data_IF_513684695591
#
_entry.id   IF_513684695591
#
_cell.length_a   1.000
_cell.length_b   1.000
_cell.length_c   1.000
_cell.angle_alpha   90.00
_cell.angle_beta   90.00
_cell.angle_gamma   90.00
#
_symmetry.space_group_name_H-M   'P 1'
#
loop_
_entity.id
_entity.type
_entity.pdbx_description
1 polymer ?
#
# COMPACT_ATOMS: atom_id res chain seq x y z
N UNK A 1 36.84 6.24 10.73
CA UNK A 1 36.08 7.21 11.85
C UNK A 1 34.60 6.21 11.27
N UNK A 2 34.01 5.70 12.47
CA UNK A 2 32.25 5.56 12.26
C UNK A 2 31.74 6.74 11.54
N UNK A 3 30.97 5.95 10.26
CA UNK A 3 29.93 7.14 9.77
C UNK A 3 28.44 7.29 10.22
N UNK A 4 28.24 8.06 10.05
CA UNK A 4 26.67 8.20 10.80
C UNK A 4 25.81 7.88 10.32
N UNK A 5 24.62 7.75 11.00
CA UNK A 5 23.67 6.56 10.71
C UNK A 5 22.42 7.42 10.23
N UNK A 6 22.15 6.81 9.00
CA UNK A 6 20.89 7.36 8.15
C UNK A 6 19.52 7.57 8.89
N UNK A 7 19.00 8.33 8.62
CA UNK A 7 17.85 8.70 9.10
C UNK A 7 16.74 7.43 9.33
N UNK A 8 16.91 6.61 8.35
CA UNK A 8 16.15 5.14 8.54
C UNK A 8 16.66 4.37 9.90
N UNK A 9 18.20 4.24 9.56
CA UNK A 9 18.75 3.25 10.78
C UNK A 9 18.45 4.24 11.81
N UNK A 10 18.69 5.15 12.19
CA UNK A 10 18.17 5.77 13.73
C UNK A 10 16.96 5.66 13.77
N UNK A 11 15.85 5.63 13.33
CA UNK A 11 14.37 5.39 13.49
C UNK A 11 14.36 3.80 13.83
N UNK A 12 14.91 2.88 13.26
CA UNK A 12 14.91 1.51 12.98
C UNK A 12 15.31 1.04 14.78
N UNK A 13 16.52 1.62 15.07
CA UNK A 13 17.53 1.70 16.49
C UNK A 13 16.17 2.24 17.33
N UNK A 14 15.41 3.26 17.67
CA UNK A 14 14.82 3.92 18.33
C UNK A 14 13.25 3.12 18.67
N UNK A 15 13.13 2.74 17.09
CA UNK A 15 11.47 1.38 17.10
C UNK A 15 12.17 0.02 18.36
N UNK A 16 12.75 -0.69 17.69
CA UNK A 16 13.19 -1.92 18.67
C UNK A 16 13.45 -1.82 19.60
N UNK A 17 13.80 -0.57 20.57
CA UNK A 17 14.76 -0.02 21.46
C UNK A 17 13.11 0.36 22.44
N UNK A 18 12.18 1.01 21.71
CA UNK A 18 10.81 1.31 22.45
C UNK A 18 9.84 0.13 22.58
N UNK A 19 9.86 -0.85 21.64
CA UNK A 19 9.07 -1.99 21.65
C UNK A 19 9.59 -2.90 22.81
N UNK A 20 11.06 -2.88 23.12
CA UNK A 20 11.59 -3.76 24.39
C UNK A 20 11.33 -2.88 25.49
N UNK A 21 11.29 -1.67 25.70
CA UNK A 21 10.68 -0.59 26.92
C UNK A 21 9.60 -1.18 27.25
N UNK A 22 8.16 -0.72 25.86
CA UNK A 22 7.18 -2.02 26.31
C UNK A 22 7.16 -3.32 26.34
N UNK A 23 8.05 -3.90 26.72
CA UNK A 23 7.57 -5.59 26.62
C UNK A 23 6.58 -6.22 25.60
N UNK A 24 6.76 -5.57 24.13
CA UNK A 24 5.68 -6.13 23.88
C UNK A 24 5.77 -7.80 23.39
N UNK A 25 4.74 -8.50 23.35
CA UNK A 25 4.90 -9.64 22.72
C UNK A 25 5.28 -10.07 21.65
N UNK A 26 4.73 -9.86 20.86
CA UNK A 26 5.13 -9.28 19.10
C UNK A 26 5.18 -8.09 18.65
N UNK A 27 6.26 -7.99 17.75
CA UNK A 27 6.21 -6.79 16.96
C UNK A 27 6.30 -6.91 15.23
N UNK A 28 5.19 -6.07 14.52
CA UNK A 28 5.32 -6.18 13.28
C UNK A 28 6.57 -5.27 12.88
N UNK A 29 7.38 -5.87 11.73
CA UNK A 29 8.10 -5.00 11.38
C UNK A 29 7.86 -4.74 9.52
N UNK A 30 7.35 -3.60 9.18
CA UNK A 30 7.45 -3.29 8.17
C UNK A 30 9.34 -3.05 7.32
N UNK A 31 9.94 -3.36 6.32
CA UNK A 31 10.81 -3.20 5.51
C UNK A 31 10.88 -2.07 5.06
N UNK A 32 11.75 -1.15 5.39
CA UNK A 32 12.03 0.31 4.88
C UNK A 32 12.04 -0.15 3.07
N UNK A 33 13.04 -0.79 2.82
CA UNK A 33 13.39 -0.48 1.21
C UNK A 33 14.10 -1.82 0.85
N UNK A 34 13.34 -2.88 -0.07
CA UNK A 34 14.24 -3.95 -0.08
C UNK A 34 14.02 -5.39 0.20
N UNK A 35 14.99 -5.48 1.74
CA UNK A 35 14.74 -6.39 2.17
C UNK A 35 16.37 -6.96 3.33
N UNK A 36 16.83 -7.69 1.99
CA UNK A 36 18.43 -7.78 2.19
C UNK A 36 19.55 -6.84 3.14
N UNK A 37 19.02 -5.88 3.04
CA UNK A 37 20.51 -4.83 3.35
C UNK A 37 19.22 -4.03 3.79
N UNK A 38 18.34 -3.84 4.10
CA UNK A 38 17.05 -3.25 5.00
C UNK A 38 17.86 -2.79 6.73
N UNK A 39 17.93 -1.73 7.04
CA UNK A 39 17.82 -1.49 8.68
C UNK A 39 17.40 -2.57 9.80
N UNK A 40 16.16 -2.96 9.10
CA UNK A 40 14.92 -3.87 9.85
C UNK A 40 15.77 -5.70 9.84
N UNK A 41 16.50 -6.13 9.00
CA UNK A 41 16.50 -7.13 9.15
C UNK A 41 17.39 -7.31 9.84
N UNK A 42 17.62 -7.26 10.62
CA UNK A 42 18.64 -7.71 12.46
C UNK A 42 17.88 -8.40 12.75
N UNK A 43 17.05 -8.64 12.87
CA UNK A 43 15.62 -9.85 13.45
C UNK A 43 15.82 -10.86 12.59
N UNK A 44 15.09 -12.27 13.80
CA UNK A 44 14.97 -13.47 13.24
C UNK A 44 13.82 -13.16 13.61
N UNK A 45 12.24 -13.10 12.68
CA UNK A 45 11.31 -13.23 13.03
C UNK A 45 10.63 -14.27 13.28
N UNK A 46 9.60 -14.68 14.00
CA UNK A 46 8.47 -15.95 13.75
C UNK A 46 8.03 -16.39 12.48
N UNK A 47 7.87 -15.64 11.80
CA UNK A 47 7.05 -15.46 10.22
C UNK A 47 7.95 -14.00 9.21
N UNK A 48 8.32 -14.51 8.01
CA UNK A 48 8.67 -13.66 7.52
C UNK A 48 7.46 -13.52 6.37
N UNK A 49 7.72 -12.02 5.76
CA UNK A 49 6.49 -11.93 4.84
C UNK A 49 6.35 -11.33 3.64
N UNK A 50 6.42 -11.32 2.52
CA UNK A 50 6.90 -10.91 1.12
C UNK A 50 5.26 -10.73 0.45
N UNK A 51 4.67 -9.23 0.65
CA UNK A 51 3.40 -9.13 -0.53
C UNK A 51 3.19 -9.09 -1.58
N UNK A 52 3.27 -8.52 -2.43
CA UNK A 52 4.06 -8.49 -3.96
C UNK A 52 5.13 -8.09 -4.09
N UNK A 53 5.57 -8.19 -5.41
CA UNK A 53 6.86 -8.03 -5.98
C UNK A 53 6.10 -7.15 -7.42
N UNK A 54 6.15 -5.87 -7.39
CA UNK A 54 6.51 -4.91 -8.81
C UNK A 54 7.97 -4.04 -8.81
N UNK A 55 7.79 -3.84 -10.09
CA UNK A 55 8.93 -2.88 -10.57
C UNK A 55 9.18 -1.25 -9.77
N UNK A 56 9.42 -1.25 -8.47
CA UNK A 56 9.49 -0.04 -8.16
C UNK A 56 11.17 0.01 -7.45
N UNK A 57 11.79 0.93 -7.21
CA UNK A 57 13.09 1.60 -6.96
C UNK A 57 13.93 0.81 -7.59
N UNK A 58 13.68 0.92 -8.88
CA UNK A 58 14.35 0.14 -9.73
C UNK A 58 16.40 0.43 -9.87
N UNK A 59 16.27 1.82 -9.35
CA UNK A 59 17.90 2.52 -9.37
C UNK A 59 18.84 1.88 -8.03
N UNK A 60 17.93 1.14 -7.06
CA UNK A 60 18.57 0.57 -6.23
C UNK A 60 18.16 -1.07 -5.82
N UNK A 61 17.22 -1.27 -6.24
CA UNK A 61 16.56 -2.94 -5.61
C UNK A 61 16.82 -4.01 -7.09
N UNK A 62 17.54 -2.82 -8.44
CA UNK A 62 17.38 -4.12 -9.87
C UNK A 62 16.15 -3.77 -10.85
N UNK A 63 16.29 -3.69 -11.85
CA UNK A 63 15.88 -3.55 -13.28
C UNK A 63 14.48 -4.47 -13.76
N UNK A 64 14.56 -5.77 -12.57
CA UNK A 64 13.92 -6.87 -12.85
C UNK A 64 12.90 -6.93 -11.92
N UNK A 65 12.06 -8.16 -12.10
CA UNK A 65 11.22 -8.53 -10.83
C UNK A 65 12.16 -9.68 -10.03
N UNK A 66 12.48 -10.83 -10.90
CA UNK A 66 14.16 -11.23 -10.29
C UNK A 66 14.83 -10.94 -9.36
N UNK A 67 15.69 -9.62 -9.67
CA UNK A 67 16.37 -9.11 -9.08
C UNK A 67 15.62 -8.18 -7.61
N UNK A 68 14.84 -7.68 -7.98
CA UNK A 68 13.96 -6.88 -7.00
C UNK A 68 13.72 -7.81 -5.93
N UNK A 69 12.94 -9.21 -6.25
CA UNK A 69 12.53 -10.49 -5.45
C UNK A 69 13.83 -11.21 -4.80
N UNK A 70 14.55 -10.97 -5.25
CA UNK A 70 15.91 -11.03 -4.66
C UNK A 70 16.57 -10.45 -3.55
N UNK A 71 16.03 -9.14 -3.60
CA UNK A 71 16.59 -8.02 -3.11
C UNK A 71 15.49 -8.72 -1.22
N UNK A 72 14.31 -8.59 -1.95
CA UNK A 72 13.20 -8.70 -0.63
C UNK A 72 13.32 -10.35 -0.30
N UNK A 73 13.67 -11.28 -0.61
CA UNK A 73 13.86 -12.65 -0.26
C UNK A 73 15.41 -13.07 1.03
N UNK A 74 15.75 -11.87 0.88
CA UNK A 74 16.94 -11.48 1.78
C UNK A 74 16.42 -11.81 3.31
N UNK A 75 15.17 -11.19 3.97
CA UNK A 75 14.33 -11.48 4.91
C UNK A 75 14.14 -12.62 5.60
N UNK A 76 14.01 -14.07 4.23
CA UNK A 76 13.62 -15.08 4.53
C UNK A 76 14.80 -15.54 5.67
N UNK A 77 14.59 -16.23 6.71
CA UNK A 77 15.62 -16.83 7.54
C UNK A 77 15.51 -19.03 8.00
N UNK A 78 16.48 -18.79 8.16
CA UNK A 78 16.81 -20.16 8.28
C UNK A 78 15.76 -21.11 9.18
N UNK A 79 15.00 -22.46 8.54
CA UNK A 79 13.62 -22.75 8.83
C UNK A 79 12.45 -21.96 9.19
N UNK A 80 12.39 -20.58 9.00
CA UNK A 80 11.32 -19.49 9.46
C UNK A 80 10.54 -19.37 8.56
N UNK A 81 8.93 -19.93 8.86
CA UNK A 81 7.75 -20.41 7.48
C UNK A 81 7.87 -18.38 7.02
N UNK A 82 7.36 -18.70 6.05
CA UNK A 82 7.73 -17.38 4.80
C UNK A 82 5.92 -17.59 3.67
N UNK A 83 5.10 -16.89 4.00
CA UNK A 83 4.14 -16.37 3.67
C UNK A 83 4.56 -15.26 2.76
N UNK A 84 4.13 -15.11 0.96
CA UNK A 84 4.13 -14.24 0.06
C UNK A 84 2.69 -14.55 -0.95
N UNK A 85 2.36 -13.46 -1.12
CA UNK A 85 1.53 -12.80 -1.96
C UNK A 85 2.26 -12.55 -3.68
N UNK A 86 3.23 -13.17 -4.42
CA UNK A 86 4.07 -12.65 -5.01
C UNK A 86 3.70 -13.52 -6.17
N UNK A 87 4.02 -13.44 -7.14
CA UNK A 87 3.72 -14.41 -8.44
C UNK A 87 4.50 -13.94 -9.44
N UNK A 88 4.50 -14.92 -10.78
CA UNK A 88 4.90 -14.59 -12.02
C UNK A 88 6.44 -14.80 -11.42
N UNK A 89 7.16 -14.25 -12.60
CA UNK A 89 8.70 -13.91 -12.24
C UNK A 89 9.10 -13.38 -10.73
N UNK A 90 8.48 -12.93 -10.04
CA UNK A 90 9.11 -12.78 -8.99
C UNK A 90 8.77 -13.89 -7.89
N UNK A 91 8.25 -14.90 -8.18
CA UNK A 91 8.38 -16.19 -7.02
C UNK A 91 9.26 -16.79 -7.22
N UNK A 92 10.23 -16.99 -8.54
CA UNK A 92 11.52 -18.20 -8.44
C UNK A 92 12.61 -17.50 -7.87
N UNK A 93 13.29 -16.32 -7.18
CA UNK A 93 14.17 -16.03 -6.55
C UNK A 93 13.32 -16.66 -4.67
N UNK A 94 12.18 -16.10 -4.81
CA UNK A 94 11.58 -16.96 -3.43
C UNK A 94 11.75 -18.17 -3.17
N UNK A 95 11.17 -18.92 -4.54
CA UNK A 95 11.02 -20.14 -3.82
C UNK A 95 12.60 -20.93 -3.84
N UNK A 96 13.75 -20.47 -4.28
CA UNK A 96 15.00 -20.76 -4.41
C UNK A 96 15.80 -20.56 -3.09
N UNK A 97 15.68 -18.95 -2.56
CA UNK A 97 16.03 -18.80 -1.42
C UNK A 97 15.06 -19.40 -0.20
N UNK A 98 14.02 -19.64 0.22
CA UNK A 98 12.89 -20.49 0.92
C UNK A 98 13.83 -22.25 1.03
N UNK A 99 13.90 -23.13 -0.66
CA UNK A 99 14.33 -23.97 -0.68
C UNK A 99 15.70 -24.44 0.82
N UNK A 100 16.54 -22.77 0.18
CA UNK A 100 18.06 -22.86 0.50
C UNK A 100 18.07 -22.75 2.34
N UNK A 101 16.90 -21.98 2.80
CA UNK A 101 16.85 -22.13 4.01
C UNK A 101 15.96 -22.43 4.87
N UNK A 102 15.66 -23.70 4.12
CA UNK A 102 14.95 -24.87 4.79
C UNK A 102 13.35 -23.82 5.49
N UNK A 103 12.90 -23.29 4.48
CA UNK A 103 11.96 -22.40 5.26
C UNK A 103 11.09 -22.46 4.59
N UNK A 104 9.76 -23.27 5.41
CA UNK A 104 8.44 -23.61 4.69
C UNK A 104 7.65 -22.39 4.51
N UNK A 105 7.38 -22.81 2.90
CA UNK A 105 7.01 -21.63 2.14
C UNK A 105 5.62 -21.78 1.80
N UNK A 106 4.71 -20.88 2.04
CA UNK A 106 2.82 -20.56 1.38
C UNK A 106 3.13 -19.51 0.56
N UNK A 107 2.03 -19.92 -0.55
CA UNK A 107 1.97 -18.82 -1.67
C UNK A 107 0.89 -18.78 -1.91
N UNK A 108 0.24 -17.31 -1.82
CA UNK A 108 -0.78 -17.03 -2.53
C UNK A 108 -1.38 -17.16 -4.04
N UNK A 109 -2.16 -18.08 -4.26
CA UNK A 109 -3.09 -18.91 -5.54
C UNK A 109 -2.32 -20.26 -5.83
N UNK A 110 -1.41 -20.64 -4.37
CA UNK A 110 -1.07 -21.82 -4.60
C UNK A 110 -1.57 -22.41 -3.33
N UNK A 111 -1.03 -21.90 -2.18
CA UNK A 111 -1.41 -22.51 -0.50
C UNK A 111 -2.73 -21.94 0.04
N UNK A 112 -2.73 -21.36 -0.55
CA UNK A 112 -4.46 -20.08 -0.45
C UNK A 112 -4.73 -19.64 -1.36
N UNK A 113 -5.81 -18.97 -1.29
CA UNK A 113 -6.41 -17.70 -1.88
C UNK A 113 -7.62 -17.36 -1.55
N UNK A 114 -8.20 -16.03 -1.58
CA UNK A 114 -9.09 -15.37 -1.19
C UNK A 114 -10.39 -15.33 -2.51
N UNK A 115 -11.52 -15.26 -2.44
CA UNK A 115 -12.56 -15.36 -3.42
C UNK A 115 -13.26 -14.48 -2.67
N UNK A 116 -14.03 -13.22 -3.68
CA UNK A 116 -14.75 -11.91 -3.47
C UNK A 116 -16.25 -12.50 -3.33
N UNK A 117 -16.68 -12.21 -2.60
CA UNK A 117 -17.96 -12.72 -2.20
C UNK A 117 -19.15 -11.42 -2.57
N UNK A 118 -18.88 -10.34 -1.53
CA UNK A 118 -19.43 -8.83 -2.02
C UNK A 118 -18.19 -7.57 -1.95
N UNK A 119 -17.96 -6.43 -2.44
CA UNK A 119 -17.43 -5.89 -2.84
C UNK A 119 -18.06 -4.19 -3.16
N UNK A 120 -17.82 -3.28 -2.56
CA UNK A 120 -18.32 -1.72 -2.15
C UNK A 120 -16.96 -0.99 -1.45
N UNK A 121 -17.58 0.34 -1.51
CA UNK A 121 -17.01 1.74 -1.32
C UNK A 121 -16.66 1.52 0.36
N UNK A 122 -17.71 0.93 1.22
CA UNK A 122 -17.75 0.44 2.53
C UNK A 122 -17.15 -0.43 3.34
N UNK A 123 -16.71 -1.51 2.17
CA UNK A 123 -15.74 -2.84 2.78
C UNK A 123 -16.27 -3.94 1.42
N UNK A 124 -15.42 -5.08 1.77
CA UNK A 124 -15.28 -6.67 1.45
C UNK A 124 -15.69 -7.45 2.20
N UNK A 125 -16.53 -8.44 2.47
CA UNK A 125 -17.02 -9.89 2.10
C UNK A 125 -15.93 -10.94 1.11
N UNK A 126 -15.18 -11.73 1.41
CA UNK A 126 -14.29 -12.93 1.08
C UNK A 126 -14.07 -13.65 1.43
N UNK A 127 -13.89 -14.57 1.44
CA UNK A 127 -14.07 -16.60 1.33
C UNK A 127 -12.54 -16.81 1.20
N UNK A 128 -11.68 -17.07 2.34
CA UNK A 128 -10.37 -17.38 2.66
C UNK A 128 -10.71 -18.87 2.26
N UNK A 129 -9.56 -19.36 1.41
CA UNK A 129 -9.77 -20.83 1.41
C UNK A 129 -7.85 -21.19 1.36
N UNK A 130 -7.64 -22.50 2.09
CA UNK A 130 -6.15 -22.51 2.61
C UNK A 130 -6.02 -24.21 2.75
N UNK A 131 -5.06 -24.66 2.29
CA UNK A 131 -4.90 -26.33 2.23
C UNK A 131 -6.18 -26.81 1.68
N UNK A 132 -6.17 -28.07 2.36
CA UNK A 132 -7.67 -28.89 1.98
C UNK A 132 -9.27 -28.54 2.80
N UNK A 133 -8.94 -27.71 3.39
CA UNK A 133 -9.94 -27.72 4.38
C UNK A 133 -10.05 -26.65 5.61
N UNK A 134 -9.63 -25.78 5.35
CA UNK A 134 -9.67 -24.59 6.13
C UNK A 134 -10.17 -23.62 4.94
N UNK A 135 -11.56 -23.02 5.61
CA UNK A 135 -12.20 -22.12 4.72
C UNK A 135 -12.77 -21.38 5.38
N UNK A 136 -13.09 -20.16 5.61
CA UNK A 136 -13.74 -18.99 6.49
C UNK A 136 -14.04 -17.78 5.55
N UNK A 137 -15.23 -17.10 6.47
CA UNK A 137 -15.70 -15.77 5.68
C UNK A 137 -15.27 -14.89 6.19
N UNK A 138 -14.50 -13.86 5.47
CA UNK A 138 -13.56 -12.51 6.61
C UNK A 138 -14.52 -11.08 5.63
N UNK A 139 -14.85 -10.15 6.67
CA UNK A 139 -15.32 -8.94 6.00
C UNK A 139 -14.20 -8.02 6.42
N UNK A 140 -13.61 -7.44 5.43
CA UNK A 140 -12.83 -5.92 5.53
C UNK A 140 -13.24 -4.55 5.38
N UNK A 141 -13.19 -3.27 5.96
CA UNK A 141 -13.36 -2.44 5.32
C UNK A 141 -12.92 -1.54 4.50
N UNK A 142 -11.69 -2.08 3.72
CA UNK A 142 -10.64 -1.79 3.17
C UNK A 142 -11.36 -1.72 1.90
N UNK A 143 -12.06 -1.02 1.19
CA UNK A 143 -12.05 -1.34 -0.62
C UNK A 143 -11.00 -2.05 -1.29
N UNK A 144 -11.06 -2.55 -3.03
CA UNK A 144 -10.69 -2.55 -3.93
C UNK A 144 -9.98 -4.27 -3.51
N UNK A 145 -9.87 -4.70 -4.76
CA UNK A 145 -9.39 -6.48 -4.99
C UNK A 145 -8.11 -6.09 -4.42
N UNK A 146 -7.42 -5.99 -4.10
CA UNK A 146 -5.43 -5.74 -3.73
C UNK A 146 -5.93 -6.22 -2.41
N UNK A 147 -6.83 -5.61 -1.67
CA UNK A 147 -6.90 -5.55 0.18
C UNK A 147 -7.74 -7.05 -0.01
N UNK A 148 -8.16 -7.79 -0.50
CA UNK A 148 -8.56 -9.07 -0.07
C UNK A 148 -7.38 -10.02 -0.22
N UNK A 149 -6.32 -9.89 -1.16
CA UNK A 149 -4.99 -10.64 -1.19
C UNK A 149 -4.08 -10.23 -0.13
N UNK A 150 -3.97 -8.70 0.28
CA UNK A 150 -3.06 -8.25 1.73
C UNK A 150 -4.02 -9.27 3.09
N UNK A 151 -4.97 -9.22 3.04
CA UNK A 151 -5.94 -9.63 4.18
C UNK A 151 -5.61 -11.46 4.30
N UNK A 152 -5.74 -11.73 3.24
CA UNK A 152 -5.37 -13.67 2.89
C UNK A 152 -3.97 -13.62 3.41
N UNK A 153 -2.96 -12.66 3.07
CA UNK A 153 -1.61 -12.64 2.87
C UNK A 153 -1.35 -12.85 4.85
N UNK A 154 -2.03 -11.55 5.12
CA UNK A 154 -1.82 -11.77 6.75
C UNK A 154 -2.61 -12.42 7.44
N UNK A 155 -3.91 -13.16 7.25
CA UNK A 155 -4.46 -14.05 7.95
C UNK A 155 -3.56 -15.57 7.95
N UNK A 156 -3.06 -15.62 7.34
CA UNK A 156 -2.48 -16.50 6.99
C UNK A 156 -1.06 -16.88 7.68
N UNK A 157 -0.32 -15.74 7.84
CA UNK A 157 0.94 -15.10 8.29
C UNK A 157 0.24 -15.18 10.52
N UNK A 158 -0.59 -14.57 10.57
CA UNK A 158 -1.22 -14.49 11.91
C UNK A 158 -1.80 -16.06 12.07
N UNK A 159 -1.97 -16.69 11.07
CA UNK A 159 -2.24 -18.31 11.44
C UNK A 159 -1.39 -19.33 11.86
N UNK A 160 -0.14 -19.26 11.54
CA UNK A 160 1.08 -19.92 11.59
C UNK A 160 1.60 -19.52 12.79
N UNK A 161 1.76 -18.39 13.63
CA UNK A 161 1.95 -17.53 14.56
C UNK A 161 1.10 -18.36 15.39
N UNK A 162 -0.24 -18.43 15.39
CA UNK A 162 -0.94 -18.73 16.02
C UNK A 162 -0.78 -20.27 16.76
N UNK A 163 -0.10 -21.00 15.80
CA UNK A 163 -0.06 -22.71 15.94
C UNK A 163 1.19 -22.41 17.14
N UNK A 164 1.62 -21.60 17.51
CA UNK A 164 2.86 -21.17 18.55
C UNK A 164 2.30 -20.70 19.51
N UNK A 165 0.86 -19.75 20.07
CA UNK A 165 0.84 -19.25 20.33
C UNK A 165 -1.09 -18.96 20.71
N UNK A 166 -1.60 -20.26 21.74
CA UNK A 166 -3.24 -20.12 21.14
C UNK A 166 -4.17 -18.81 21.74
N UNK A 167 -3.59 -17.83 21.83
CA UNK A 167 -4.00 -16.62 23.22
C UNK A 167 -4.32 -16.40 21.31
N UNK A 168 -3.89 -16.07 20.14
CA UNK A 168 -4.73 -15.57 19.16
C UNK A 168 -5.46 -16.16 18.11
N UNK A 169 -6.74 -16.53 18.91
CA UNK A 169 -8.22 -17.54 18.11
C UNK A 169 -8.52 -16.68 16.71
N UNK A 170 -9.14 -17.66 16.56
CA UNK A 170 -10.13 -17.24 15.07
C UNK A 170 -10.77 -16.15 15.44
N UNK A 171 -11.27 -15.75 16.67
CA UNK A 171 -12.42 -14.73 16.72
C UNK A 171 -11.54 -13.57 16.50
N UNK A 172 -10.13 -13.47 17.02
CA UNK A 172 -9.32 -12.10 16.99
C UNK A 172 -8.83 -11.90 15.88
N UNK A 173 -8.96 -12.68 14.91
CA UNK A 173 -8.50 -12.95 13.44
C UNK A 173 -9.46 -12.30 12.56
N UNK A 174 -10.68 -12.96 12.93
CA UNK A 174 -11.94 -12.11 12.60
C UNK A 174 -12.15 -10.28 12.73
N UNK A 175 -12.04 -10.15 14.05
CA UNK A 175 -11.95 -8.76 14.76
C UNK A 175 -11.05 -8.14 14.24
N UNK A 176 -9.99 -8.48 13.98
CA UNK A 176 -8.39 -8.07 13.63
C UNK A 176 -8.73 -7.62 12.38
N UNK A 177 -9.42 -8.32 11.14
CA UNK A 177 -9.23 -7.88 9.83
C UNK A 177 -10.88 -7.14 9.59
N UNK A 178 -11.64 -6.76 10.38
CA UNK A 178 -12.46 -5.93 10.31
C UNK A 178 -12.39 -4.98 10.91
N UNK A 179 -11.54 -4.49 12.04
CA UNK A 179 -11.04 -3.34 12.69
C UNK A 179 -10.08 -2.77 11.96
N UNK A 180 -9.50 -3.29 10.87
CA UNK A 180 -8.34 -3.02 10.13
C UNK A 180 -8.67 -1.30 9.41
N UNK A 181 -8.32 -0.28 9.44
CA UNK A 181 -7.91 1.03 9.09
C UNK A 181 -6.55 0.91 8.07
N UNK A 182 -6.82 1.41 7.50
CA UNK A 182 -5.18 1.70 6.25
C UNK A 182 -5.58 3.23 5.61
N UNK A 183 -4.84 4.32 6.47
CA UNK A 183 -5.02 5.71 6.62
C UNK A 183 -4.77 6.16 4.28
N UNK A 184 -5.27 6.45 3.65
CA UNK A 184 -4.91 6.58 2.44
C UNK A 184 -4.62 5.60 1.41
N UNK A 185 -5.72 4.78 1.29
CA UNK A 185 -5.69 3.72 0.87
C UNK A 185 -7.22 3.38 0.58
N UNK A 186 -7.82 3.83 -0.87
CA UNK A 186 -8.96 4.28 -1.45
C UNK A 186 -9.70 4.61 -0.07
N UNK A 187 -9.22 5.64 1.06
CA UNK A 187 -9.97 5.99 2.36
C UNK A 187 -10.90 7.34 1.87
N UNK A 188 -11.96 6.77 1.76
CA UNK A 188 -13.53 7.63 2.20
C UNK A 188 -13.70 8.42 2.91
N UNK A 189 -13.37 9.75 2.91
CA UNK A 189 -13.78 10.82 4.04
C UNK A 189 -14.72 11.45 3.99
N UNK A 190 -15.43 11.42 3.22
CA UNK A 190 -16.61 12.38 2.57
C UNK A 190 -17.59 11.34 1.71
N UNK A 191 -18.89 11.63 2.10
CA UNK A 191 -19.91 11.23 1.47
C UNK A 191 -20.81 12.48 0.64
N UNK A 192 -20.90 12.56 -0.63
CA UNK A 192 -21.56 13.59 -1.52
C UNK A 192 -21.27 14.98 -1.32
N UNK A 193 -20.19 15.34 -2.19
CA UNK A 193 -19.35 14.47 -2.90
C UNK A 193 -18.86 13.16 -2.36
N UNK A 194 -18.50 12.09 -3.00
CA UNK A 194 -17.61 10.87 -2.45
C UNK A 194 -16.10 11.43 -2.63
N UNK A 195 -15.85 11.73 -1.42
CA UNK A 195 -14.47 12.07 -1.57
C UNK A 195 -13.26 10.81 -1.35
N UNK A 196 -12.27 10.48 -1.54
CA UNK A 196 -11.33 9.07 -1.77
C UNK A 196 -10.20 9.89 -1.62
N UNK A 197 -8.93 9.27 -0.44
CA UNK A 197 -7.35 9.62 -0.38
C UNK A 197 -6.88 8.49 -0.77
N UNK A 198 -6.13 8.34 -1.61
CA UNK A 198 -5.42 7.16 -2.44
C UNK A 198 -3.43 7.51 -2.36
N UNK A 199 -2.86 6.46 -1.59
CA UNK A 199 -1.24 6.94 -1.81
C UNK A 199 -1.01 6.40 -3.50
N UNK A 200 -1.03 5.86 -4.53
CA UNK A 200 -0.70 5.74 -5.14
C UNK A 200 0.33 5.97 -6.20
N UNK A 201 1.16 5.77 -6.37
CA UNK A 201 2.76 6.55 -6.92
C UNK A 201 3.49 5.78 -7.92
N UNK A 202 3.07 4.39 -8.19
CA UNK A 202 3.92 3.67 -8.67
C UNK A 202 2.49 2.82 -9.71
N UNK A 203 3.36 1.94 -11.12
CA UNK A 203 2.30 2.57 -11.87
C UNK A 203 0.81 0.69 -11.51
N UNK A 204 1.88 0.09 -10.64
CA UNK A 204 0.65 -1.36 -10.16
C UNK A 204 -0.14 -0.29 -9.20
N UNK A 205 -0.36 0.34 -7.69
CA UNK A 205 -0.70 1.18 -7.36
C UNK A 205 -1.62 2.17 -8.42
N UNK A 206 -1.34 2.94 -9.38
CA UNK A 206 -2.09 3.83 -9.90
C UNK A 206 -3.23 2.46 -10.81
N UNK A 207 -3.05 1.35 -11.00
CA UNK A 207 -4.18 0.30 -12.13
C UNK A 207 -4.84 0.30 -10.85
N UNK A 208 -4.19 0.05 -9.60
CA UNK A 208 -5.25 -0.99 -8.77
C UNK A 208 -6.32 0.17 -8.55
N UNK A 209 -5.84 1.64 -7.89
CA UNK A 209 -7.11 3.16 -7.82
C UNK A 209 -7.71 2.94 -8.79
N UNK A 210 -7.23 2.87 -10.05
CA UNK A 210 -8.03 3.15 -11.18
C UNK A 210 -9.07 1.61 -11.31
N UNK A 211 -8.88 0.75 -11.32
CA UNK A 211 -9.87 -0.33 -11.49
C UNK A 211 -10.77 -0.61 -10.23
N UNK A 212 -10.42 0.50 -9.12
CA UNK A 212 -11.84 0.45 -8.15
C UNK A 212 -12.39 1.58 -8.29
N UNK A 213 -11.68 2.53 -9.06
CA UNK A 213 -12.41 3.84 -9.26
C UNK A 213 -13.63 3.16 -10.30
N UNK A 214 -13.49 2.72 -11.44
CA UNK A 214 -13.95 1.86 -12.87
C UNK A 214 -15.25 0.85 -12.36
N UNK A 215 -14.69 -0.30 -11.14
CA UNK A 215 -16.02 -0.86 -10.76
C UNK A 215 -16.79 -0.21 -9.40
N UNK A 216 -16.24 0.91 -9.09
CA UNK A 216 -17.32 1.46 -7.79
C UNK A 216 -18.20 2.67 -8.11
N UNK A 217 -17.33 3.35 -9.06
CA UNK A 217 -17.85 4.81 -9.55
C UNK A 217 -18.25 4.38 -11.23
N UNK A 218 -18.81 3.68 -11.74
CA UNK A 218 -18.48 3.55 -13.53
C UNK A 218 -19.47 4.38 -14.15
N UNK A 219 -18.21 5.07 -14.93
CA UNK A 219 -18.82 5.85 -16.01
C UNK A 219 -18.82 7.83 -15.37
N UNK A 220 -18.70 7.51 -13.97
CA UNK A 220 -18.78 8.82 -13.22
C UNK A 220 -16.78 9.74 -13.68
N UNK A 221 -17.16 10.65 -14.36
CA UNK A 221 -15.73 11.67 -14.36
C UNK A 221 -15.02 12.09 -12.97
N UNK A 222 -13.77 11.10 -12.89
CA UNK A 222 -12.93 11.76 -11.57
C UNK A 222 -12.64 13.34 -11.33
N UNK A 223 -12.38 14.43 -10.22
CA UNK A 223 -12.33 15.11 -9.86
C UNK A 223 -10.77 15.10 -9.13
N UNK A 224 -9.43 15.13 -9.82
CA UNK A 224 -7.82 14.87 -8.64
C UNK A 224 -7.66 16.17 -8.22
N UNK A 225 -7.13 15.89 -6.99
CA UNK A 225 -6.66 16.72 -6.37
C UNK A 225 -5.03 15.75 -6.63
N UNK A 226 -4.28 16.04 -7.71
CA UNK A 226 -2.73 14.93 -7.62
C UNK A 226 -1.29 15.95 -7.98
N UNK A 227 -0.43 15.10 -6.59
CA UNK A 227 0.92 15.06 -6.43
C UNK A 227 1.89 14.26 -6.71
N UNK A 228 3.08 14.28 -7.23
CA UNK A 228 4.12 13.06 -7.03
C UNK A 228 5.01 13.35 -6.87
N UNK A 229 5.95 12.83 -6.26
CA UNK A 229 7.47 12.88 -6.34
C UNK A 229 7.85 12.53 -7.71
N UNK A 230 9.28 13.02 -8.02
CA UNK A 230 9.10 13.09 -9.77
C UNK A 230 10.29 12.16 -10.04
N UNK A 231 10.77 11.43 -8.40
CA UNK A 231 11.46 10.42 -9.05
C UNK A 231 11.04 8.90 -9.24
N UNK A 232 9.93 9.30 -9.22
CA UNK A 232 8.88 8.22 -9.42
C UNK A 232 8.65 7.91 -11.24
N UNK A 233 8.01 6.68 -11.40
CA UNK A 233 7.28 6.52 -12.84
C UNK A 233 6.33 7.29 -13.30
N UNK A 234 6.15 8.34 -13.06
CA UNK A 234 5.22 10.02 -13.37
C UNK A 234 4.51 9.32 -14.93
N UNK A 235 5.41 9.56 -15.92
CA UNK A 235 4.47 9.37 -17.07
C UNK A 235 3.50 8.63 -17.17
N UNK A 236 4.26 7.55 -16.87
CA UNK A 236 3.41 5.76 -16.72
C UNK A 236 2.07 5.76 -15.44
N UNK A 237 2.08 6.05 -14.65
CA UNK A 237 0.89 6.52 -13.63
C UNK A 237 0.21 7.28 -14.40
N UNK A 238 0.39 7.79 -14.60
CA UNK A 238 -0.65 9.04 -15.16
C UNK A 238 -1.39 8.67 -16.36
N UNK A 239 -0.47 7.61 -17.10
CA UNK A 239 -1.20 6.97 -18.31
C UNK A 239 -2.07 6.03 -18.15
N UNK A 240 -1.69 5.22 -16.82
CA UNK A 240 -2.94 4.17 -16.37
C UNK A 240 -4.21 4.86 -15.85
N UNK A 241 -3.51 5.85 -14.86
CA UNK A 241 -4.46 6.67 -13.57
C UNK A 241 -5.59 7.89 -14.38
N UNK A 242 -5.05 8.06 -15.04
CA UNK A 242 -6.08 9.43 -15.77
C UNK A 242 -6.90 9.21 -17.20
N UNK A 243 -7.84 9.52 -17.02
CA UNK A 243 -9.22 9.40 -18.12
C UNK A 243 -8.64 11.00 -19.14
N UNK A 244 -9.29 11.01 -20.21
CA UNK A 244 -9.70 12.01 -21.16
C UNK A 244 -10.68 13.49 -20.27
N UNK A 245 -12.01 12.24 -19.43
CA UNK A 245 -13.06 12.58 -19.26
C UNK A 245 -13.04 13.47 -17.79
N UNK A 246 -11.95 13.17 -17.22
CA UNK A 246 -11.70 13.42 -15.60
C UNK A 246 -10.94 14.73 -15.76
N UNK A 247 -11.02 15.71 -14.56
CA UNK A 247 -10.59 17.05 -14.19
C UNK A 247 -9.82 16.95 -13.12
N UNK A 248 -7.94 17.39 -13.39
CA UNK A 248 -6.93 17.34 -12.63
C UNK A 248 -6.42 18.73 -12.14
N UNK A 249 -6.96 19.04 -10.62
CA UNK A 249 -5.65 19.72 -10.18
C UNK A 249 -4.62 19.68 -9.76
N UNK A 250 -3.40 19.41 -10.34
CA UNK A 250 -1.65 19.54 -10.17
C UNK A 250 -1.30 20.24 -8.89
N UNK A 251 -0.96 19.75 -7.74
CA UNK A 251 0.10 20.38 -6.91
C UNK A 251 1.12 19.72 -6.72
N UNK A 252 2.09 20.34 -5.77
CA UNK A 252 3.31 19.84 -5.78
C UNK A 252 2.99 18.40 -4.21
N UNK A 253 3.78 17.47 -4.19
CA UNK A 253 3.44 16.14 -3.42
C UNK A 253 3.73 16.95 -1.75
N UNK A 254 5.00 17.21 -1.42
CA UNK A 254 5.70 18.16 -0.79
C UNK A 254 6.41 19.23 -1.22
N UNK A 255 7.05 20.00 0.04
CA UNK A 255 7.92 20.93 -0.12
C UNK A 255 9.35 20.81 -0.52
N UNK A 256 9.70 19.33 -0.50
CA UNK A 256 11.01 18.67 -0.68
C UNK A 256 11.31 18.64 -2.22
N UNK A 257 12.63 18.59 -2.65
CA UNK A 257 13.49 18.83 -4.00
C UNK A 257 12.88 17.67 -4.73
N UNK A 258 12.21 16.80 -4.15
CA UNK A 258 11.97 15.44 -5.17
C UNK A 258 10.52 15.37 -5.08
N UNK A 259 9.60 16.14 -5.19
CA UNK A 259 8.20 16.57 -5.86
C UNK A 259 8.64 17.03 -7.01
N UNK A 260 7.25 16.58 -7.69
CA UNK A 260 7.18 17.07 -8.36
C UNK A 260 6.34 18.50 -9.14
N UNK A 261 6.61 19.47 -10.07
CA UNK A 261 6.69 20.68 -9.94
C UNK A 261 4.82 20.78 -10.80
N UNK A 262 3.67 21.33 -10.16
CA UNK A 262 2.62 20.92 -10.44
C UNK A 262 2.20 21.86 -11.79
N UNK A 263 3.06 22.32 -12.49
CA UNK A 263 3.19 22.94 -13.78
C UNK A 263 3.97 21.94 -14.78
N UNK A 264 4.41 20.82 -14.16
CA UNK A 264 5.13 19.84 -15.22
C UNK A 264 3.97 18.89 -15.24
N UNK A 265 3.36 18.69 -14.07
CA UNK A 265 2.44 17.96 -13.57
C UNK A 265 1.49 17.76 -14.58
N UNK A 266 0.82 19.18 -14.78
CA UNK A 266 -0.44 19.68 -15.60
C UNK A 266 0.02 19.37 -17.10
N UNK A 267 1.32 19.90 -17.49
CA UNK A 267 1.97 19.94 -18.87
C UNK A 267 2.14 18.64 -19.61
N UNK A 268 2.41 17.75 -18.69
CA UNK A 268 2.20 16.15 -18.71
C UNK A 268 0.83 15.09 -18.97
N UNK A 269 0.14 16.06 -18.29
CA UNK A 269 -1.63 15.70 -18.19
C UNK A 269 -2.14 15.99 -19.45
N UNK A 270 -2.44 16.98 -20.14
CA UNK A 270 -2.40 17.93 -20.76
C UNK A 270 -3.57 18.59 -20.45
N UNK A 271 -4.60 18.84 -21.80
CA UNK A 271 -5.73 20.39 -21.58
C UNK A 271 -6.67 19.57 -20.55
N UNK A 272 -6.70 18.88 -19.36
CA UNK A 272 -7.62 18.98 -18.56
C UNK A 272 -6.79 19.23 -17.23
N UNK A 273 -5.96 19.21 -17.52
CA UNK A 273 -5.08 19.60 -15.49
C UNK A 273 -4.99 21.11 -15.83
N UNK A 274 -5.05 21.73 -14.47
CA UNK A 274 -4.40 23.05 -13.96
C UNK A 274 -3.51 23.08 -13.14
N UNK A 275 -2.35 23.30 -13.22
CA UNK A 275 -1.43 23.72 -11.55
C UNK A 275 -1.63 24.46 -10.70
N UNK A 276 -1.63 24.35 -9.71
CA UNK A 276 -2.07 25.07 -8.30
C UNK A 276 -0.62 25.07 -7.52
N UNK A 277 -0.82 26.00 -6.43
CA UNK A 277 0.66 25.93 -5.97
C UNK A 277 0.10 25.68 -4.78
N UNK A 278 -1.00 25.74 -4.13
CA UNK A 278 -2.10 25.44 -2.75
C UNK A 278 -2.58 24.53 -2.65
N UNK A 279 -2.64 23.62 -1.85
CA UNK A 279 -3.46 22.59 -1.89
C UNK A 279 -4.93 22.40 -1.56
N UNK A 280 -5.43 23.43 -0.77
CA UNK A 280 -6.45 24.36 -0.50
C UNK A 280 -7.37 24.72 -1.80
N UNK A 281 -5.87 25.24 -2.44
CA UNK A 281 -6.26 25.96 -3.46
C UNK A 281 -7.35 25.13 -4.62
N UNK A 282 -6.20 24.11 -4.81
CA UNK A 282 -6.57 22.79 -5.69
C UNK A 282 -8.01 22.36 -5.11
N UNK A 283 -7.97 21.91 -3.49
CA UNK A 283 -9.00 21.12 -3.27
C UNK A 283 -10.20 21.67 -3.18
N UNK A 284 -10.45 22.97 -3.35
CA UNK A 284 -11.76 24.15 -3.27
C UNK A 284 -12.25 24.08 -4.90
N UNK A 285 -11.47 24.25 -5.47
CA UNK A 285 -11.40 23.84 -6.99
C UNK A 285 -11.75 22.59 -7.48
N UNK A 286 -11.37 21.64 -6.97
CA UNK A 286 -11.54 20.23 -7.53
C UNK A 286 -13.10 19.89 -6.69
N UNK A 287 -13.84 20.31 -5.76
CA UNK A 287 -15.25 20.34 -5.38
C UNK A 287 -15.84 21.23 -5.92
N UNK A 288 -15.56 22.10 -6.42
CA UNK A 288 -16.29 23.15 -7.25
C UNK A 288 -16.85 22.54 -8.71
N UNK A 289 -15.93 21.44 -8.81
CA UNK A 289 -15.87 21.51 -10.52
C UNK A 289 -16.85 19.82 -9.84
N UNK A 290 -16.89 18.91 -8.89
CA UNK A 290 -17.12 17.82 -8.77
C UNK A 290 -19.08 18.14 -8.52
N UNK A 291 -19.32 18.80 -7.84
CA UNK A 291 -20.34 19.21 -7.32
C UNK A 291 -21.05 18.64 -6.47
N UNK A 292 -22.51 18.24 -5.55
CA UNK A 292 -22.84 17.20 -4.79
C UNK A 292 -22.85 16.10 -5.04
N UNK A 293 -22.91 15.36 -6.23
CA UNK A 293 -22.25 14.10 -6.89
C UNK A 293 -21.61 13.44 -7.33
N UNK A 294 -20.72 14.41 -6.98
CA UNK A 294 -19.49 14.17 -7.93
C UNK A 294 -18.23 13.21 -7.27
N UNK A 295 -17.61 12.96 -7.78
CA UNK A 295 -16.39 12.24 -7.35
C UNK A 295 -14.98 12.97 -7.12
N UNK A 296 -14.40 13.27 -5.86
CA UNK A 296 -12.76 13.70 -5.96
C UNK A 296 -12.12 12.83 -5.50
N UNK A 297 -10.62 13.08 -5.87
CA UNK A 297 -9.77 11.83 -5.56
C UNK A 297 -8.68 12.51 -5.07
N UNK A 298 -7.98 12.65 -3.72
CA UNK A 298 -6.94 13.31 -3.80
C UNK A 298 -5.88 11.96 -3.89
N UNK A 299 -5.00 12.00 -4.77
CA UNK A 299 -3.57 11.37 -5.07
C UNK A 299 -2.42 11.59 -5.48
N UNK A 300 -1.58 10.51 -5.91
CA UNK A 300 -0.51 10.82 -6.40
C UNK A 300 1.15 10.40 -5.43
N UNK A 301 0.71 10.92 -4.27
CA UNK A 301 1.40 10.22 -3.16
C UNK A 301 1.32 10.04 -2.03
N UNK A 302 1.39 9.63 -0.88
CA UNK A 302 1.86 9.12 0.33
C UNK A 302 1.96 11.13 0.93
N UNK A 303 2.64 11.43 0.85
CA UNK A 303 2.92 12.72 1.30
C UNK A 303 2.08 13.69 1.02
N UNK A 304 1.16 13.65 -0.24
CA UNK A 304 -0.06 14.58 -0.42
C UNK A 304 -1.18 14.29 0.14
N UNK A 305 -1.47 13.01 0.46
CA UNK A 305 -2.36 12.46 1.28
C UNK A 305 -2.05 12.78 2.85
N UNK A 306 -0.80 12.74 3.33
CA UNK A 306 -0.86 13.17 4.60
C UNK A 306 -0.50 15.14 5.04
N UNK A 307 -0.16 15.96 3.86
CA UNK A 307 -0.11 17.03 3.92
C UNK A 307 -1.68 17.41 3.86
N UNK A 308 -3.01 16.88 2.70
CA UNK A 308 -4.01 17.37 2.82
C UNK A 308 -5.28 17.15 4.46
N UNK A 309 -4.64 16.06 5.04
CA UNK A 309 -5.44 15.80 6.16
C UNK A 309 -4.81 16.64 7.06
N UNK A 310 -3.46 17.04 7.28
CA UNK A 310 -2.93 18.11 8.03
C UNK A 310 -3.40 19.41 8.00
N UNK A 311 -3.92 19.66 6.64
CA UNK A 311 -4.70 21.12 6.67
C UNK A 311 -6.22 20.76 6.65
N UNK A 312 -6.85 19.65 6.63
CA UNK A 312 -8.21 19.73 6.86
C UNK A 312 -8.25 19.94 8.36
N UNK A 313 -7.34 19.15 9.14
CA UNK A 313 -7.45 19.20 10.59
C UNK A 313 -7.44 20.84 11.37
N UNK A 314 -6.34 21.55 10.54
CA UNK A 314 -6.49 22.83 10.62
C UNK A 314 -7.71 23.88 10.23
N UNK A 315 -8.60 23.47 9.07
CA UNK A 315 -9.24 24.18 8.66
C UNK A 315 -10.71 23.79 9.95
N UNK A 316 -10.52 22.62 10.22
CA UNK A 316 -11.58 22.21 11.18
C UNK A 316 -11.52 22.75 12.45
N UNK A 317 -10.00 23.41 13.40
CA UNK A 317 -10.19 24.09 14.08
C UNK A 317 -10.43 25.64 14.18
N UNK A 318 -10.57 26.08 12.98
CA UNK A 318 -10.79 27.52 12.93
C UNK A 318 -12.44 27.56 12.59
#
# INVERSE_FOLDING_TARGET
>A
ACEQPTQFEILTAAAFHYFALQHVDYAVIEVGLGGLWDSTNLIKPVVSVITNVALDHTKVLGKTLEEIALQKAGIIKEKVPVVTGAAGNALGPIQVMSAFKQAPLYVYGRSFHGEEITSSMDGQVFRLCAGTNYVSEYSIRLPGAHQIRNACVAIVAAKIVSKGDPRITEEDRHAGVAETVWPGRLERILVRPDVILDGAHNPDGAQALRDALDKFYPGKPVHFVFGMMGDKAVSEVVRILIRPEDKVCTVRADDGPRAAEAVELANLIGPQARPFDDVGEAWDQALADAGSDGLVVVGGSLYLVGTFKGMLLRRSAS
#
